data_IF_187054791668
#
_entry.id   IF_187054791668
#
_cell.length_a   1.000
_cell.length_b   1.000
_cell.length_c   1.000
_cell.angle_alpha   90.00
_cell.angle_beta   90.00
_cell.angle_gamma   90.00
#
_symmetry.space_group_name_H-M   'P 1'
#
loop_
_entity.id
_entity.type
_entity.pdbx_description
1 polymer ?
#
# COMPACT_ATOMS: atom_id res chain seq x y z
N UNK A 1 -13.29 5.53 -22.43
CA UNK A 1 -13.42 5.18 -21.33
C UNK A 1 -12.54 3.83 -20.61
N UNK A 2 -11.48 4.72 -19.97
CA UNK A 2 -9.80 4.27 -19.78
C UNK A 2 -10.06 2.83 -17.99
N UNK A 3 -10.61 1.93 -18.98
CA UNK A 3 -10.16 1.25 -17.43
C UNK A 3 -8.61 1.40 -16.87
N UNK A 4 -8.48 2.06 -16.07
CA UNK A 4 -7.78 1.72 -15.25
C UNK A 4 -6.97 0.65 -14.26
N UNK A 5 -6.30 0.04 -15.30
CA UNK A 5 -5.34 -1.08 -15.48
C UNK A 5 -4.17 -1.32 -14.33
N UNK A 6 -4.17 -0.65 -13.60
CA UNK A 6 -3.47 -0.40 -12.29
C UNK A 6 -3.40 -1.32 -11.40
N UNK A 7 -4.27 -2.56 -11.38
CA UNK A 7 -4.27 -3.67 -10.86
C UNK A 7 -3.60 -5.00 -11.16
N UNK A 8 -3.34 -5.01 -13.12
CA UNK A 8 -3.25 -6.34 -13.06
C UNK A 8 -2.21 -6.96 -12.92
N UNK A 9 -0.94 -6.96 -12.07
CA UNK A 9 -0.14 -7.75 -12.18
C UNK A 9 -0.71 -8.46 -10.65
N UNK A 10 -1.39 -8.17 -9.59
CA UNK A 10 -1.69 -8.50 -8.26
C UNK A 10 -3.03 -9.35 -8.48
N UNK A 11 -4.04 -8.77 -9.57
CA UNK A 11 -5.00 -9.01 -9.11
C UNK A 11 -5.29 -11.11 -8.70
N UNK A 12 -4.47 -11.99 -9.40
CA UNK A 12 -4.65 -13.03 -9.24
C UNK A 12 -4.63 -13.47 -8.02
N UNK A 13 -4.07 -12.85 -7.08
CA UNK A 13 -3.41 -13.14 -5.76
C UNK A 13 -4.53 -12.11 -5.15
N UNK A 14 -4.67 -11.22 -5.17
CA UNK A 14 -5.76 -10.37 -5.04
C UNK A 14 -7.67 -11.38 -4.51
N UNK A 15 -7.53 -11.64 -5.44
CA UNK A 15 -8.61 -12.91 -6.13
C UNK A 15 -8.57 -13.95 -5.45
N UNK A 16 -7.40 -14.61 -5.07
CA UNK A 16 -7.48 -15.67 -4.61
C UNK A 16 -7.93 -15.58 -2.72
N UNK A 17 -6.36 -14.47 -2.65
CA UNK A 17 -6.82 -13.78 -1.22
C UNK A 17 -8.61 -13.47 -0.37
N UNK A 18 -9.15 -12.65 -2.02
CA UNK A 18 -10.70 -12.40 -1.44
C UNK A 18 -11.66 -14.08 -0.98
N UNK A 19 -11.43 -14.51 -2.22
CA UNK A 19 -11.68 -16.03 -1.91
C UNK A 19 -11.58 -16.75 -0.69
N UNK A 20 -10.31 -16.29 -0.36
CA UNK A 20 -9.92 -17.02 1.14
C UNK A 20 -10.50 -16.62 2.03
N UNK A 21 -11.52 -15.57 2.44
CA UNK A 21 -12.55 -14.77 3.04
C UNK A 21 -11.38 -13.44 3.95
N UNK A 22 -10.37 -12.78 2.73
CA UNK A 22 -9.29 -11.70 3.39
C UNK A 22 -10.06 -10.39 2.59
N UNK A 23 -9.54 -9.59 3.10
CA UNK A 23 -9.99 -8.00 2.92
C UNK A 23 -8.71 -7.64 2.11
N UNK A 24 -8.57 -7.22 0.98
CA UNK A 24 -7.38 -6.87 0.07
C UNK A 24 -7.35 -5.75 -0.16
N UNK A 25 -6.41 -4.20 -0.41
CA UNK A 25 -6.09 -3.20 -0.74
C UNK A 25 -4.63 -3.04 -1.39
N UNK A 26 -5.04 -2.52 -2.56
CA UNK A 26 -3.60 -1.85 -3.56
C UNK A 26 -3.59 -0.78 -3.51
N UNK A 27 -2.24 -0.75 -3.28
CA UNK A 27 -1.81 0.73 -2.72
C UNK A 27 -0.24 0.99 -3.38
N UNK A 28 -0.90 1.61 -5.01
CA UNK A 28 0.25 2.54 -6.49
C UNK A 28 1.17 3.61 -5.54
N UNK A 29 2.35 3.56 -4.81
CA UNK A 29 2.90 4.70 -4.88
C UNK A 29 3.11 5.34 -6.40
N UNK A 30 3.30 5.23 -7.51
CA UNK A 30 3.67 5.52 -8.13
C UNK A 30 3.77 7.19 -8.62
N UNK A 31 4.56 7.59 -9.07
CA UNK A 31 5.22 9.21 -9.41
C UNK A 31 4.72 10.08 -7.70
N UNK A 32 5.14 9.01 -6.75
CA UNK A 32 4.90 9.96 -5.20
C UNK A 32 6.32 10.19 -5.14
N UNK A 33 6.87 11.09 -4.88
CA UNK A 33 8.19 11.46 -4.69
C UNK A 33 8.44 12.19 -3.46
N UNK A 34 7.57 12.56 -2.57
CA UNK A 34 7.52 13.25 -1.15
C UNK A 34 6.58 12.51 -0.30
N UNK A 35 6.72 13.05 0.65
CA UNK A 35 6.16 12.69 2.35
C UNK A 35 4.59 13.06 2.11
N UNK A 36 4.55 14.40 2.17
CA UNK A 36 2.68 14.67 1.45
C UNK A 36 2.14 13.71 0.43
N UNK A 37 2.71 14.03 -0.62
CA UNK A 37 2.19 13.02 -1.55
C UNK A 37 2.16 11.35 -0.72
N UNK A 38 2.68 10.83 -0.71
CA UNK A 38 2.95 9.62 0.50
C UNK A 38 1.53 9.35 1.26
N UNK A 39 1.62 10.27 2.27
CA UNK A 39 0.48 10.39 3.39
C UNK A 39 -0.86 10.40 2.64
N UNK A 40 -0.94 11.62 1.21
CA UNK A 40 -2.25 11.37 0.90
C UNK A 40 -2.58 10.13 0.12
N UNK A 41 -1.47 9.97 -0.45
CA UNK A 41 -2.09 7.90 -1.03
C UNK A 41 -2.13 7.15 -0.14
N UNK A 42 -1.70 7.05 1.05
CA UNK A 42 -2.11 5.91 1.84
C UNK A 42 -3.73 6.28 2.52
N UNK A 43 -3.95 7.35 2.81
CA UNK A 43 -5.49 8.37 3.32
C UNK A 43 -6.35 7.58 2.28
N UNK A 44 -6.11 8.30 0.92
CA UNK A 44 -6.91 7.45 -0.11
C UNK A 44 -6.47 6.54 -0.38
N UNK A 45 -5.72 5.60 -0.14
CA UNK A 45 -5.96 4.06 -1.04
C UNK A 45 -6.29 2.97 0.31
N UNK A 46 -5.90 3.37 1.29
CA UNK A 46 -6.60 2.51 2.85
C UNK A 46 -7.77 3.17 3.18
N UNK A 47 -8.65 4.54 2.83
CA UNK A 47 -9.61 4.82 2.94
C UNK A 47 -9.55 5.22 4.93
N UNK A 48 -8.55 6.10 5.27
CA UNK A 48 -8.14 5.90 6.52
C UNK A 48 -9.35 7.45 6.49
N UNK A 49 -9.54 7.88 7.91
CA UNK A 49 -10.31 8.59 8.52
C UNK A 49 -10.03 9.82 8.65
N UNK A 50 -10.85 11.25 8.40
CA UNK A 50 -10.41 12.08 8.06
C UNK A 50 -9.78 12.97 9.00
N UNK A 51 -9.65 12.47 10.44
CA UNK A 51 -9.15 12.63 11.29
C UNK A 51 -7.66 12.47 11.36
N UNK A 52 -7.21 11.54 10.28
CA UNK A 52 -5.37 10.78 10.01
C UNK A 52 -4.69 12.29 9.99
N UNK A 53 -3.81 12.53 10.66
CA UNK A 53 -2.74 13.27 11.07
C UNK A 53 -1.52 13.34 10.13
N UNK A 54 -1.67 12.40 8.78
CA UNK A 54 -0.60 12.60 7.84
C UNK A 54 0.88 12.64 7.96
N UNK A 55 0.96 11.91 9.00
CA UNK A 55 2.31 11.74 9.56
C UNK A 55 2.76 10.26 10.03
N UNK A 56 4.00 9.66 10.35
CA UNK A 56 4.26 8.47 10.22
C UNK A 56 3.85 7.47 11.26
N UNK A 57 4.00 8.55 12.69
CA UNK A 57 2.92 7.68 13.25
C UNK A 57 1.66 7.72 13.34
N UNK A 58 0.91 8.53 13.04
CA UNK A 58 -0.79 8.46 12.44
C UNK A 58 -0.84 6.75 11.48
N UNK A 59 0.37 6.85 11.11
CA UNK A 59 -0.09 5.47 9.63
C UNK A 59 0.43 4.62 10.63
N UNK A 60 0.97 4.85 11.23
CA UNK A 60 1.25 3.47 12.60
C UNK A 60 0.34 2.83 13.25
N UNK A 61 -0.52 4.11 13.45
CA UNK A 61 -1.38 3.86 14.62
C UNK A 61 -2.80 3.16 13.47
N UNK A 62 -3.41 3.65 12.33
CA UNK A 62 -4.19 3.34 11.71
C UNK A 62 -3.70 1.91 11.16
N UNK A 63 -2.26 2.13 10.59
CA UNK A 63 -2.05 -0.24 10.70
C UNK A 63 -2.48 -0.66 11.64
N UNK A 64 -2.40 -0.37 13.16
CA UNK A 64 -2.53 -1.52 14.09
C UNK A 64 -3.95 -1.42 14.63
N UNK A 65 -4.53 0.00 14.62
CA UNK A 65 -5.77 -0.07 14.65
C UNK A 65 -7.06 0.33 13.79
N UNK A 66 -7.35 -0.92 12.77
CA UNK A 66 -7.70 -1.27 11.75
C UNK A 66 -9.82 -1.29 12.50
N UNK A 67 -10.05 -0.78 12.94
CA UNK A 67 -11.40 -0.93 14.19
C UNK A 67 -12.78 -0.37 13.23
N UNK A 68 -12.24 0.75 12.71
CA UNK A 68 -13.34 1.33 11.66
C UNK A 68 -13.37 0.74 9.98
N UNK A 69 -13.10 -0.19 9.76
CA UNK A 69 -12.35 -0.97 8.68
C UNK A 69 -13.83 -2.51 8.45
N UNK A 70 -14.29 -3.05 7.70
CA UNK A 70 -15.29 -4.45 8.12
C UNK A 70 -14.45 -5.30 8.54
N UNK A 71 -14.90 -5.88 9.33
CA UNK A 71 -14.31 -7.26 9.81
C UNK A 71 -13.68 -8.16 8.73
N UNK A 72 -12.86 -8.81 8.85
CA UNK A 72 -12.45 -9.74 8.13
C UNK A 72 -11.26 -11.02 8.64
N UNK A 73 -11.48 -12.15 8.02
CA UNK A 73 -10.07 -13.09 8.47
C UNK A 73 -9.03 -12.69 8.52
N UNK A 74 -8.64 -11.66 7.62
CA UNK A 74 -7.30 -11.12 7.22
C UNK A 74 -6.98 -10.18 6.42
N UNK A 75 -6.31 -9.44 6.64
CA UNK A 75 -5.96 -8.18 5.39
C UNK A 75 -4.77 -8.21 4.69
N UNK A 76 -4.91 -8.32 3.32
CA UNK A 76 -3.84 -8.33 2.55
C UNK A 76 -3.73 -6.71 1.97
N UNK A 77 -2.22 -5.80 2.23
CA UNK A 77 -2.22 -4.93 1.44
C UNK A 77 -0.99 -4.74 0.95
N UNK A 78 -1.47 -4.64 -1.15
CA UNK A 78 -0.08 -5.04 -1.63
C UNK A 78 0.39 -3.57 -1.84
N UNK A 79 1.78 -2.40 -1.58
CA UNK A 79 2.16 -1.62 -2.04
C UNK A 79 3.00 -1.74 -3.58
N UNK A 80 3.32 -1.04 -4.14
CA UNK A 80 3.22 -1.18 -5.67
C UNK A 80 3.62 0.19 -6.20
N UNK A 81 5.04 0.49 -6.89
CA UNK A 81 5.62 1.99 -7.70
C UNK A 81 6.35 2.88 -6.51
N UNK A 82 6.79 1.84 -5.37
CA UNK A 82 7.68 2.87 -4.40
C UNK A 82 8.68 2.96 -4.76
N UNK A 83 9.40 2.45 -5.67
CA UNK A 83 10.71 2.65 -5.87
C UNK A 83 10.94 4.10 -6.28
N UNK A 84 10.31 5.09 -6.99
CA UNK A 84 10.62 6.93 -6.89
C UNK A 84 10.83 7.20 -6.00
N UNK A 85 9.83 7.09 -4.97
CA UNK A 85 9.75 7.48 -3.63
C UNK A 85 10.92 7.12 -2.94
N UNK A 86 11.73 5.82 -2.74
CA UNK A 86 12.76 5.32 -2.24
C UNK A 86 14.29 6.03 -2.86
N UNK A 87 13.83 6.15 -4.36
CA UNK A 87 15.11 6.79 -4.63
C UNK A 87 15.30 8.45 -4.08
N UNK A 88 13.63 9.57 -4.21
CA UNK A 88 14.24 10.55 -3.92
C UNK A 88 13.93 10.75 -2.57
N UNK A 89 13.75 9.81 -1.41
CA UNK A 89 13.71 10.10 0.09
C UNK A 89 13.89 9.11 0.51
N UNK A 90 15.49 8.35 0.31
CA UNK A 90 15.72 7.04 1.07
C UNK A 90 15.56 6.77 2.55
N UNK A 91 15.34 7.90 3.55
CA UNK A 91 15.69 8.11 4.54
C UNK A 91 14.07 8.20 5.40
N UNK A 92 13.03 8.78 4.39
CA UNK A 92 11.83 8.32 4.74
C UNK A 92 11.17 7.26 4.71
N UNK A 93 11.72 6.59 3.30
CA UNK A 93 11.23 5.42 3.13
C UNK A 93 11.64 4.05 3.52
N UNK A 94 12.79 4.43 4.48
CA UNK A 94 13.48 3.92 5.67
C UNK A 94 12.56 3.61 6.39
N UNK A 95 12.09 4.88 7.64
CA UNK A 95 11.00 4.78 8.12
C UNK A 95 9.41 4.30 7.64
N UNK A 96 9.09 4.45 6.11
CA UNK A 96 7.89 3.90 5.92
C UNK A 96 7.91 2.28 6.10
N UNK A 97 9.15 1.44 5.58
CA UNK A 97 9.53 0.33 6.02
C UNK A 97 9.25 -0.05 7.54
N UNK A 98 9.96 0.87 8.42
CA UNK A 98 9.81 0.30 9.79
C UNK A 98 8.22 0.18 10.35
N UNK A 99 7.74 1.53 9.96
CA UNK A 99 6.01 1.76 10.09
C UNK A 99 5.29 -0.20 9.65
N UNK A 100 5.26 -0.17 8.25
CA UNK A 100 4.98 -1.68 7.71
C UNK A 100 5.23 -2.47 8.60
N UNK A 101 6.47 -3.02 8.90
CA UNK A 101 6.91 -4.07 9.82
C UNK A 101 6.64 -3.98 10.82
N UNK A 102 6.35 -3.01 11.71
CA UNK A 102 5.58 -2.44 13.01
C UNK A 102 4.24 -3.12 13.15
N UNK A 103 3.62 -2.79 12.21
CA UNK A 103 2.28 -2.85 11.92
C UNK A 103 2.16 -4.60 11.86
N UNK A 104 2.65 -5.00 10.99
CA UNK A 104 2.54 -6.60 10.42
C UNK A 104 3.02 -7.33 11.87
N UNK A 105 4.13 -6.64 12.62
CA UNK A 105 4.76 -7.66 13.51
C UNK A 105 3.50 -7.37 14.80
N UNK A 106 2.73 -6.02 15.24
CA UNK A 106 1.86 -6.00 15.40
C UNK A 106 0.60 -6.97 15.70
N UNK A 107 -0.03 -7.40 14.40
CA UNK A 107 -1.15 -8.65 14.41
C UNK A 107 -0.49 -9.88 14.25
N UNK A 108 0.60 -9.86 13.98
CA UNK A 108 1.60 -11.15 14.20
C UNK A 108 1.10 -12.32 15.39
N UNK A 109 -0.04 -13.24 15.25
CA UNK A 109 -0.30 -14.12 16.70
C UNK A 109 -1.80 -13.31 17.16
N UNK A 110 -2.33 -12.64 16.34
CA UNK A 110 -3.77 -11.97 16.48
C UNK A 110 -4.72 -13.55 15.82
N UNK A 111 -5.51 -13.89 16.59
CA UNK A 111 -6.26 -14.90 16.42
C UNK A 111 -7.30 -14.67 14.50
N UNK A 112 -7.68 -13.36 14.91
CA UNK A 112 -8.45 -12.61 13.41
C UNK A 112 -8.03 -11.73 13.07
N UNK A 113 -8.35 -11.40 11.89
CA UNK A 113 -8.23 -9.74 11.54
C UNK A 113 -6.46 -9.21 11.27
N UNK A 114 -5.64 -10.09 11.32
CA UNK A 114 -4.49 -10.09 11.12
C UNK A 114 -3.83 -9.31 9.48
N UNK A 115 -2.69 -8.36 9.40
CA UNK A 115 -2.41 -7.54 8.48
C UNK A 115 -1.16 -7.99 8.15
N UNK A 116 -1.40 -8.28 6.63
CA UNK A 116 0.05 -8.62 5.96
C UNK A 116 0.22 -7.72 5.00
N UNK A 117 1.56 -6.97 4.89
CA UNK A 117 1.81 -6.20 3.80
C UNK A 117 3.32 -6.71 2.79
N UNK A 118 2.52 -6.37 1.32
CA UNK A 118 3.40 -7.25 0.18
C UNK A 118 4.14 -5.41 -0.64
N UNK A 119 5.81 -5.45 -0.65
CA UNK A 119 6.34 -4.39 -1.39
C UNK A 119 6.41 -5.03 -2.67
N UNK A 120 5.77 -5.00 -3.72
CA UNK A 120 5.96 -5.33 -4.97
C UNK A 120 6.81 -4.66 -5.66
N UNK A 121 7.86 -5.67 -6.10
CA UNK A 121 8.58 -4.90 -7.14
C UNK A 121 8.24 -4.94 -8.59
N UNK A 122 8.02 -4.14 -9.46
CA UNK A 122 7.41 -4.16 -10.48
C UNK A 122 7.48 -2.06 -11.07
N UNK A 123 7.58 -1.76 -12.55
CA UNK A 123 7.71 -0.61 -13.10
C UNK A 123 6.15 -0.44 -12.36
N UNK A 124 6.21 0.94 -11.85
CA UNK A 124 5.49 1.97 -12.09
C UNK A 124 4.28 1.90 -13.53
N UNK A 125 2.87 1.74 -13.46
CA UNK A 125 2.45 1.52 -14.72
C UNK A 125 3.34 2.43 -15.81
N UNK A 126 3.53 1.74 -17.00
CA UNK A 126 4.21 2.66 -17.96
C UNK A 126 5.09 3.58 -17.92
N UNK A 127 5.97 3.41 -17.97
CA UNK A 127 7.31 4.30 -18.90
C UNK A 127 7.24 3.93 -20.16
N UNK A 128 6.60 4.99 -21.21
CA UNK A 128 6.57 5.13 -21.56
C UNK A 128 7.60 4.60 -22.97
N UNK A 129 7.67 3.72 -23.62
CA UNK A 129 8.82 3.35 -24.20
C UNK A 129 8.45 4.31 -25.86
N UNK A 130 8.32 5.02 -25.95
CA UNK A 130 8.29 5.67 -27.76
C UNK A 130 9.99 5.45 -27.56
N UNK A 131 10.07 4.59 -28.14
CA UNK A 131 11.68 4.64 -28.98
C UNK A 131 10.62 4.43 -30.37
N UNK A 132 10.61 5.75 -31.22
CA UNK A 132 10.47 5.58 -32.74
C UNK A 132 12.05 6.87 -33.00
N UNK A 133 12.84 6.33 -33.28
CA UNK A 133 12.75 5.60 -34.77
C UNK A 133 12.96 6.55 -36.02
N UNK A 134 14.19 7.16 -35.55
CA UNK A 134 14.84 8.43 -36.96
C UNK A 134 16.08 7.09 -37.62
#
# INVERSE_FOLDING_TARGET
MTHDVGGEPFAPVLEAARGAGWATTALSLAGVTDKAAFMERCARGLGLPDWFGRNWDALADCLTDLSWQPPARGRLLVVSGWQEYADAAPGEWRIAQEVFSGAVEHWRGATEGGLEIVLALGPADGADTERGGS
#
